data_IF_985673687456
#
_entry.id   IF_985673687456
#
_cell.length_a   1.000
_cell.length_b   1.000
_cell.length_c   1.000
_cell.angle_alpha   90.00
_cell.angle_beta   90.00
_cell.angle_gamma   90.00
#
_symmetry.space_group_name_H-M   'P 1'
#
loop_
_entity.id
_entity.type
_entity.pdbx_description
1 polymer ?
#
# COMPACT_ATOMS: atom_id res chain seq x y z
N UNK A 1 8.58 8.86 -2.43
CA UNK A 1 8.79 7.50 -1.20
C UNK A 1 9.36 6.75 -1.87
N UNK A 2 10.55 6.60 -2.21
CA UNK A 2 10.79 5.29 -2.97
C UNK A 2 10.87 4.21 -1.79
N UNK A 3 9.93 3.60 -1.76
CA UNK A 3 10.36 1.97 -0.83
C UNK A 3 11.40 1.06 -1.92
N UNK A 4 12.38 0.83 -1.34
CA UNK A 4 13.91 0.26 -1.73
C UNK A 4 13.70 -1.21 -0.88
N UNK A 5 12.76 -2.26 -2.08
CA UNK A 5 13.31 -3.42 -1.40
C UNK A 5 14.14 -3.82 -1.49
N UNK A 6 15.09 -4.62 -0.59
CA UNK A 6 16.13 -5.39 -0.59
C UNK A 6 15.86 -6.32 -1.37
N UNK A 7 16.01 -7.16 -2.38
CA UNK A 7 15.91 -8.48 -2.59
C UNK A 7 16.83 -9.15 -1.79
N UNK A 8 16.46 -9.74 -0.83
CA UNK A 8 17.17 -11.35 0.16
C UNK A 8 17.01 -12.27 -1.54
N UNK A 9 18.65 -12.65 -1.44
CA UNK A 9 18.08 -13.92 -2.65
C UNK A 9 18.01 -14.93 -2.00
N UNK A 10 16.61 -15.33 -2.62
CA UNK A 10 15.94 -16.80 -2.03
C UNK A 10 14.62 -16.97 -2.74
N UNK A 11 14.33 -15.93 -2.87
CA UNK A 11 12.61 -15.86 -2.93
C UNK A 11 12.08 -16.71 -3.59
N UNK A 12 11.15 -17.62 -3.71
CA UNK A 12 9.98 -18.59 -3.92
C UNK A 12 8.35 -17.16 -4.54
N UNK A 13 8.62 -17.33 -5.23
CA UNK A 13 7.50 -16.85 -6.06
C UNK A 13 6.25 -16.25 -5.33
N UNK A 14 6.17 -15.45 -4.18
CA UNK A 14 4.94 -15.02 -3.74
C UNK A 14 4.05 -14.59 -4.63
N UNK A 15 2.62 -15.96 -5.30
CA UNK A 15 1.83 -15.40 -5.69
C UNK A 15 0.69 -14.79 -4.91
N UNK A 16 0.45 -13.38 -5.21
CA UNK A 16 -0.41 -12.34 -4.42
C UNK A 16 -2.19 -13.43 -4.88
N UNK A 17 -2.83 -13.86 -3.89
CA UNK A 17 -4.49 -14.02 -4.08
C UNK A 17 -5.10 -13.22 -4.36
N UNK A 18 -5.72 -13.12 -5.74
CA UNK A 18 -6.32 -12.20 -5.98
C UNK A 18 -8.25 -12.57 -4.89
N UNK A 19 -8.72 -12.21 -4.21
CA UNK A 19 -10.17 -11.70 -3.60
C UNK A 19 -10.83 -10.75 -3.31
N UNK A 20 -11.75 -10.72 -4.43
CA UNK A 20 -12.85 -11.86 -4.24
C UNK A 20 -12.93 -12.31 -5.83
N UNK A 21 -12.82 -13.80 -5.90
CA UNK A 21 -13.26 -14.40 -7.88
C UNK A 21 -14.26 -13.54 -8.59
N UNK A 22 -13.55 -13.24 -10.07
CA UNK A 22 -14.58 -12.37 -10.80
C UNK A 22 -15.73 -13.47 -10.80
N UNK A 23 -16.85 -12.08 -10.56
CA UNK A 23 -18.69 -12.59 -10.94
C UNK A 23 -18.42 -13.20 -11.97
N UNK A 24 -18.95 -14.71 -11.72
CA UNK A 24 -19.34 -15.70 -12.45
C UNK A 24 -20.84 -15.11 -12.96
N UNK A 25 -21.36 -14.20 -13.79
CA UNK A 25 -22.33 -14.18 -14.38
C UNK A 25 -23.34 -15.24 -14.30
N UNK A 26 -24.50 -15.49 -14.27
CA UNK A 26 -24.97 -16.27 -14.23
C UNK A 26 -25.47 -16.97 -15.89
N UNK A 27 -25.16 -17.93 -16.43
CA UNK A 27 -25.90 -18.34 -17.75
C UNK A 27 -27.28 -18.53 -17.64
N UNK A 28 -28.23 -18.71 -18.73
CA UNK A 28 -29.39 -19.70 -19.44
C UNK A 28 -29.00 -20.40 -20.60
N UNK A 29 -28.37 -21.37 -20.82
CA UNK A 29 -28.20 -22.45 -21.40
C UNK A 29 -28.90 -21.94 -22.94
N UNK A 30 -29.05 -23.04 -24.06
CA UNK A 30 -28.36 -23.46 -24.97
C UNK A 30 -28.66 -22.90 -26.58
N UNK A 31 -27.78 -22.53 -26.93
CA UNK A 31 -27.54 -22.63 -28.21
C UNK A 31 -26.48 -22.41 -29.28
N UNK A 32 -25.94 -23.30 -30.10
CA UNK A 32 -24.98 -23.54 -31.04
C UNK A 32 -23.67 -22.53 -30.57
N UNK A 33 -22.74 -23.84 -30.34
CA UNK A 33 -21.52 -23.95 -31.01
C UNK A 33 -21.12 -22.75 -31.84
N UNK A 34 -20.99 -21.56 -31.86
CA UNK A 34 -19.83 -20.87 -33.20
C UNK A 34 -19.15 -20.37 -32.13
N UNK A 35 -17.64 -21.21 -32.42
CA UNK A 35 -16.36 -20.86 -32.14
C UNK A 35 -16.34 -19.29 -32.90
N UNK A 36 -16.60 -18.59 -32.50
CA UNK A 36 -16.48 -16.89 -32.82
C UNK A 36 -14.96 -16.55 -32.99
N UNK A 37 -14.00 -17.11 -33.87
CA UNK A 37 -12.52 -16.80 -34.55
C UNK A 37 -12.66 -15.27 -34.21
N UNK A 38 -11.75 -14.37 -33.49
CA UNK A 38 -11.95 -13.34 -33.70
C UNK A 38 -11.26 -12.84 -34.82
N UNK A 39 -11.86 -11.67 -35.40
CA UNK A 39 -12.19 -11.39 -36.88
C UNK A 39 -10.39 -11.07 -36.85
N UNK A 40 -10.09 -10.86 -38.54
CA UNK A 40 -8.77 -10.79 -38.98
C UNK A 40 -7.97 -9.40 -38.68
N UNK A 41 -7.26 -9.34 -37.92
CA UNK A 41 -6.56 -8.37 -37.29
C UNK A 41 -6.41 -7.78 -38.87
N UNK A 42 -6.53 -6.07 -38.72
CA UNK A 42 -6.14 -5.69 -40.28
C UNK A 42 -4.79 -5.17 -39.73
N UNK A 43 -3.56 -5.72 -40.70
CA UNK A 43 -2.51 -5.47 -40.71
C UNK A 43 -2.43 -4.07 -41.44
N UNK A 44 -1.40 -2.99 -41.38
CA UNK A 44 -0.90 -2.41 -42.18
C UNK A 44 0.35 -2.85 -43.33
N UNK A 45 0.52 -1.91 -44.07
CA UNK A 45 1.01 -2.67 -45.45
C UNK A 45 2.36 -3.05 -44.87
N UNK A 46 3.15 -2.70 -43.73
CA UNK A 46 4.48 -3.01 -43.14
C UNK A 46 4.10 -4.04 -42.28
N UNK A 47 3.11 -4.21 -41.65
CA UNK A 47 2.79 -5.63 -40.85
C UNK A 47 2.68 -6.93 -42.16
N UNK A 48 2.06 -6.52 -43.09
CA UNK A 48 1.94 -7.33 -43.99
C UNK A 48 3.37 -8.17 -44.37
N UNK A 49 4.06 -7.19 -44.67
CA UNK A 49 5.54 -7.44 -45.23
C UNK A 49 6.02 -8.16 -44.37
N UNK A 50 6.12 -7.94 -42.82
CA UNK A 50 6.98 -8.74 -41.98
C UNK A 50 6.35 -9.58 -41.70
N UNK A 51 5.02 -9.41 -41.67
CA UNK A 51 4.37 -11.14 -41.61
C UNK A 51 4.62 -12.13 -42.83
N UNK A 52 5.00 -11.69 -43.67
CA UNK A 52 5.17 -12.52 -45.31
C UNK A 52 7.08 -12.81 -44.64
N UNK A 53 7.61 -11.98 -44.32
CA UNK A 53 8.84 -12.10 -43.70
C UNK A 53 9.03 -13.14 -42.87
N UNK A 54 7.97 -13.12 -41.85
CA UNK A 54 8.28 -14.17 -40.52
C UNK A 54 7.79 -15.46 -41.17
N UNK A 55 6.97 -15.70 -42.34
CA UNK A 55 6.56 -17.20 -42.47
C UNK A 55 7.56 -17.74 -43.02
N UNK A 56 8.33 -16.94 -44.40
CA UNK A 56 9.66 -17.49 -44.56
C UNK A 56 10.55 -17.82 -43.84
N UNK A 57 11.01 -17.08 -42.73
CA UNK A 57 12.07 -16.95 -41.97
C UNK A 57 11.85 -17.80 -40.42
N UNK A 58 10.60 -17.79 -40.00
CA UNK A 58 10.06 -18.54 -39.17
C UNK A 58 10.34 -16.96 -37.93
N UNK A 59 9.86 -17.58 -36.69
CA UNK A 59 9.97 -16.48 -35.26
C UNK A 59 11.00 -16.03 -35.30
N UNK A 60 11.57 -14.57 -35.35
CA UNK A 60 12.95 -14.42 -35.20
C UNK A 60 12.95 -14.98 -33.83
N UNK A 61 14.51 -15.49 -33.49
CA UNK A 61 14.98 -16.44 -32.42
C UNK A 61 14.81 -15.39 -31.25
N UNK A 62 14.27 -15.48 -30.09
CA UNK A 62 14.61 -14.60 -29.04
C UNK A 62 16.29 -13.55 -28.86
N UNK A 63 16.56 -12.83 -29.10
CA UNK A 63 18.15 -12.38 -28.79
C UNK A 63 18.21 -12.64 -27.55
N UNK A 64 19.74 -13.12 -27.01
CA UNK A 64 19.84 -13.09 -25.59
C UNK A 64 19.90 -11.53 -25.28
N UNK A 65 19.19 -11.36 -23.79
CA UNK A 65 18.97 -9.86 -23.38
C UNK A 65 20.28 -9.37 -23.03
N UNK A 66 19.68 -8.35 -23.86
CA UNK A 66 21.48 -6.99 -23.64
C UNK A 66 21.61 -6.19 -22.00
N UNK A 67 22.13 -6.42 -21.24
CA UNK A 67 22.39 -5.45 -20.17
C UNK A 67 22.18 -3.94 -20.95
N UNK A 68 21.46 -3.26 -19.67
CA UNK A 68 21.07 -1.72 -20.23
C UNK A 68 22.42 -1.20 -20.13
N UNK A 69 22.82 -0.35 -21.38
CA UNK A 69 24.13 0.07 -21.63
C UNK A 69 24.31 1.45 -19.90
N UNK A 70 25.17 1.67 -19.65
CA UNK A 70 25.60 2.21 -18.78
C UNK A 70 24.74 3.62 -18.44
N UNK A 71 24.89 4.29 -19.51
CA UNK A 71 24.05 5.51 -19.23
C UNK A 71 22.78 5.79 -19.78
N UNK A 72 22.60 4.65 -19.73
CA UNK A 72 20.58 4.51 -19.79
C UNK A 72 20.33 4.01 -18.27
N UNK A 73 20.87 3.50 -17.21
CA UNK A 73 20.47 2.48 -16.06
C UNK A 73 20.07 3.96 -15.18
N UNK A 74 20.52 4.89 -15.72
CA UNK A 74 20.27 6.19 -14.40
C UNK A 74 19.29 7.37 -15.22
N UNK A 75 18.97 8.18 -14.44
CA UNK A 75 18.60 9.56 -15.16
C UNK A 75 17.17 9.20 -15.72
N UNK A 76 16.90 8.26 -16.31
CA UNK A 76 15.68 8.09 -17.09
C UNK A 76 14.64 8.54 -16.74
N UNK A 77 14.47 8.78 -15.68
CA UNK A 77 13.23 8.80 -14.43
C UNK A 77 13.34 10.35 -14.90
N UNK A 78 14.29 11.32 -14.46
CA UNK A 78 14.55 12.50 -14.69
C UNK A 78 13.94 13.03 -15.85
N UNK A 79 13.17 14.58 -15.94
CA UNK A 79 12.66 14.92 -17.12
C UNK A 79 12.69 16.46 -16.71
N UNK A 80 13.91 17.18 -17.67
CA UNK A 80 14.29 18.78 -16.57
C UNK A 80 13.49 19.37 -17.53
N UNK A 81 13.16 19.49 -19.20
CA UNK A 81 12.13 20.00 -19.84
C UNK A 81 11.54 19.43 -20.99
N UNK A 82 10.92 20.13 -21.63
CA UNK A 82 9.76 19.93 -22.54
C UNK A 82 10.31 19.11 -23.85
N UNK A 83 11.49 19.26 -24.24
CA UNK A 83 12.19 18.81 -25.75
C UNK A 83 12.58 17.40 -24.99
N UNK A 84 12.98 16.94 -23.63
CA UNK A 84 12.91 15.46 -23.51
C UNK A 84 11.62 14.89 -23.62
N UNK A 85 10.92 15.44 -23.47
CA UNK A 85 9.59 14.73 -23.13
C UNK A 85 8.65 14.60 -24.64
N UNK A 86 9.64 15.17 -25.32
CA UNK A 86 8.85 15.36 -27.29
C UNK A 86 9.74 14.43 -27.74
N UNK A 87 11.11 14.09 -27.22
CA UNK A 87 12.02 13.51 -27.24
C UNK A 87 11.53 11.86 -26.86
N UNK A 88 11.06 11.48 -25.82
CA UNK A 88 10.53 10.12 -25.43
C UNK A 88 9.72 9.79 -26.42
N UNK A 89 8.83 10.82 -26.34
CA UNK A 89 7.22 10.26 -27.18
C UNK A 89 7.50 10.09 -28.73
N UNK A 90 8.53 10.74 -28.89
CA UNK A 90 9.37 10.27 -30.81
C UNK A 90 9.71 8.60 -30.59
N UNK A 91 10.50 8.30 -29.27
CA UNK A 91 11.39 7.22 -29.38
C UNK A 91 9.63 5.98 -28.77
N UNK A 92 8.69 6.47 -28.59
CA UNK A 92 8.02 5.34 -27.93
C UNK A 92 7.54 4.40 -29.01
N UNK A 93 7.30 3.00 -29.07
CA UNK A 93 7.22 2.27 -29.77
C UNK A 93 5.70 2.01 -30.50
N UNK A 94 5.56 2.37 -32.15
CA UNK A 94 3.96 2.75 -32.48
C UNK A 94 3.16 1.44 -32.22
N UNK A 95 3.60 0.01 -31.98
CA UNK A 95 3.39 -1.03 -32.10
C UNK A 95 3.07 -1.61 -30.57
N UNK A 96 3.70 -0.96 -29.25
CA UNK A 96 3.38 -1.34 -28.00
C UNK A 96 2.42 -0.64 -27.40
N UNK A 97 1.93 -2.13 -26.94
CA UNK A 97 0.37 -1.69 -26.37
C UNK A 97 0.37 -0.27 -25.10
N UNK A 98 1.33 -0.35 -24.49
CA UNK A 98 2.17 0.18 -23.54
C UNK A 98 2.53 2.12 -23.75
N UNK A 99 2.85 1.95 -24.74
CA UNK A 99 4.05 3.01 -25.03
C UNK A 99 2.73 3.53 -26.02
N UNK A 100 1.64 3.43 -26.65
CA UNK A 100 0.42 4.10 -26.72
C UNK A 100 -0.17 4.60 -26.40
N UNK A 101 -0.40 3.62 -25.28
CA UNK A 101 -1.52 4.15 -24.23
C UNK A 101 -0.79 5.45 -23.29
N UNK A 102 1.00 5.23 -22.84
CA UNK A 102 1.36 6.73 -22.75
C UNK A 102 1.57 7.56 -23.69
N UNK A 103 1.83 7.49 -24.37
CA UNK A 103 1.92 8.70 -25.32
C UNK A 103 0.90 9.27 -25.43
N UNK A 104 -0.37 8.56 -25.66
CA UNK A 104 -1.77 9.10 -25.66
C UNK A 104 -2.24 9.69 -24.37
N UNK A 105 -1.45 9.25 -22.88
CA UNK A 105 -2.13 10.03 -21.91
C UNK A 105 -1.47 11.29 -21.84
N UNK A 106 0.29 11.05 -21.96
CA UNK A 106 1.23 12.03 -21.69
C UNK A 106 0.68 13.64 -23.04
N UNK A 107 0.12 12.87 -24.26
CA UNK A 107 -0.28 14.29 -25.20
C UNK A 107 -1.34 14.63 -24.63
N UNK A 108 -2.69 14.35 -24.31
CA UNK A 108 -3.40 14.73 -23.67
C UNK A 108 -3.63 15.61 -22.58
N UNK A 109 -2.76 15.46 -21.85
CA UNK A 109 -2.30 15.86 -20.39
C UNK A 109 -1.37 17.40 -20.72
N UNK A 110 -0.40 17.22 -22.16
CA UNK A 110 0.07 18.29 -22.42
C UNK A 110 -1.03 19.24 -23.12
N UNK A 111 -1.73 18.65 -24.58
CA UNK A 111 -3.21 19.93 -24.71
C UNK A 111 -3.66 20.16 -24.03
N UNK A 112 -3.85 19.69 -22.99
CA UNK A 112 -5.02 20.26 -21.67
C UNK A 112 -4.45 21.43 -20.76
N UNK A 113 -3.23 21.15 -20.56
CA UNK A 113 -2.08 22.11 -19.25
C UNK A 113 -1.85 23.36 -20.78
N UNK A 114 -1.80 23.20 -22.26
CA UNK A 114 -1.75 24.01 -22.74
C UNK A 114 -2.53 25.02 -22.60
N UNK A 115 -4.17 24.95 -23.51
CA UNK A 115 -5.47 25.25 -23.61
C UNK A 115 -5.86 25.85 -21.87
N UNK A 116 -5.35 25.54 -20.89
CA UNK A 116 -5.31 25.79 -20.02
C UNK A 116 -4.48 26.92 -19.03
N UNK A 117 -3.37 27.61 -19.72
CA UNK A 117 -2.96 28.43 -19.21
C UNK A 117 -1.80 28.53 -18.34
N UNK A 118 -1.04 27.17 -18.23
CA UNK A 118 0.31 27.72 -17.44
C UNK A 118 0.28 27.09 -15.88
N UNK A 119 -0.84 26.85 -15.16
CA UNK A 119 -0.80 26.30 -13.78
C UNK A 119 -2.24 25.11 -13.45
N UNK A 120 -1.43 23.60 -13.55
CA UNK A 120 -1.77 22.60 -12.90
C UNK A 120 -1.79 22.80 -11.11
N UNK A 121 -2.21 24.23 -10.60
CA UNK A 121 -2.22 24.36 -9.09
C UNK A 121 -3.42 23.81 -8.75
N UNK A 122 -3.12 22.39 -8.03
CA UNK A 122 -3.92 21.69 -6.96
C UNK A 122 -4.23 23.35 -5.69
N UNK A 123 -5.04 22.98 -5.68
CA UNK A 123 -5.59 23.79 -4.03
C UNK A 123 -4.53 23.42 -3.17
N UNK A 124 -3.58 24.64 -2.75
CA UNK A 124 -2.65 24.01 -1.74
C UNK A 124 -1.42 24.66 -1.76
N UNK A 125 -0.84 24.51 -0.66
CA UNK A 125 0.94 25.01 -0.45
C UNK A 125 1.52 25.19 -1.55
N UNK A 126 2.02 26.07 -2.47
CA UNK A 126 2.56 25.93 -3.78
C UNK A 126 3.69 25.63 -4.12
N UNK A 127 4.69 25.71 -2.61
CA UNK A 127 6.55 25.17 -2.82
C UNK A 127 6.41 23.78 -2.86
N UNK A 128 5.26 22.79 -2.90
CA UNK A 128 5.71 21.73 -3.30
C UNK A 128 5.12 21.16 -4.69
N UNK A 129 4.36 22.19 -5.72
CA UNK A 129 3.89 22.04 -6.61
C UNK A 129 5.18 23.04 -7.66
N UNK A 130 5.68 24.27 -7.39
CA UNK A 130 7.11 24.51 -8.07
C UNK A 130 8.27 23.46 -8.66
N UNK A 131 8.36 23.42 -9.50
CA UNK A 131 8.99 22.65 -9.92
C UNK A 131 10.26 23.58 -11.21
N UNK A 132 10.42 24.12 -10.40
CA UNK A 132 11.60 25.72 -10.46
C UNK A 132 13.18 24.73 -10.76
N UNK A 133 14.24 24.81 -11.73
CA UNK A 133 15.13 23.90 -11.86
C UNK A 133 16.49 24.78 -10.52
N UNK A 134 16.27 23.87 -9.65
CA UNK A 134 17.18 24.47 -8.67
C UNK A 134 18.48 24.61 -8.85
N UNK A 135 19.73 24.91 -8.30
CA UNK A 135 20.96 25.07 -8.96
C UNK A 135 21.62 24.00 -8.26
N UNK A 136 21.07 23.11 -7.16
CA UNK A 136 21.03 21.03 -6.97
C UNK A 136 21.04 20.31 -8.01
N UNK A 137 19.87 20.80 -8.80
CA UNK A 137 19.26 19.68 -10.66
C UNK A 137 20.13 20.05 -10.89
N UNK A 138 21.06 21.27 -11.23
CA UNK A 138 22.03 21.64 -12.22
C UNK A 138 23.28 20.89 -12.41
N UNK A 139 23.83 20.43 -10.59
CA UNK A 139 24.53 20.36 -10.48
C UNK A 139 24.52 18.77 -10.72
N UNK A 140 23.06 18.11 -10.25
CA UNK A 140 23.35 16.91 -10.89
C UNK A 140 22.80 16.37 -12.19
N UNK A 141 22.33 17.07 -13.09
CA UNK A 141 22.08 16.83 -14.24
C UNK A 141 23.66 17.16 -14.95
N UNK A 142 24.87 17.43 -14.46
CA UNK A 142 26.00 17.26 -14.74
C UNK A 142 26.64 15.89 -14.47
N UNK A 143 26.27 15.18 -13.23
CA UNK A 143 26.82 13.74 -13.52
C UNK A 143 26.75 13.12 -14.29
N UNK A 144 27.17 11.77 -14.17
CA UNK A 144 27.55 10.80 -15.46
C UNK A 144 25.84 9.98 -15.21
N UNK A 145 25.10 10.37 -16.52
CA UNK A 145 23.76 9.63 -16.35
C UNK A 145 22.74 10.81 -15.83
N UNK A 146 23.33 11.85 -15.86
CA UNK A 146 22.36 13.24 -15.61
C UNK A 146 21.65 12.75 -14.23
N UNK A 147 21.70 12.00 -12.87
CA UNK A 147 21.41 11.33 -11.82
C UNK A 147 21.97 11.48 -10.62
N UNK A 148 21.53 11.29 -9.67
CA UNK A 148 21.98 11.05 -8.10
C UNK A 148 23.02 10.29 -8.05
N UNK A 149 24.37 10.11 -7.85
CA UNK A 149 25.58 9.29 -7.60
C UNK A 149 24.64 8.16 -6.33
N UNK A 150 25.07 6.41 -6.71
CA UNK A 150 24.49 5.94 -5.26
C UNK A 150 24.82 6.77 -4.03
N UNK A 151 23.86 6.32 -3.05
CA UNK A 151 24.61 6.11 -1.77
C UNK A 151 25.79 5.52 -1.39
N UNK A 152 26.38 5.84 -0.42
CA UNK A 152 27.51 5.17 -0.21
C UNK A 152 26.84 4.19 1.13
N UNK A 153 27.67 2.91 0.84
CA UNK A 153 26.49 1.61 1.83
C UNK A 153 27.20 2.06 3.15
N UNK A 154 25.77 2.15 4.25
CA UNK A 154 26.01 2.57 5.50
C UNK A 154 25.44 4.55 5.53
N UNK A 155 25.21 5.42 4.28
CA UNK A 155 25.18 6.31 4.15
C UNK A 155 23.24 6.51 4.27
N UNK A 156 23.27 6.55 5.78
CA UNK A 156 21.42 6.81 5.74
C UNK A 156 21.41 7.76 7.16
N UNK A 157 20.42 8.67 7.40
CA UNK A 157 20.24 9.45 8.65
C UNK A 157 19.23 8.72 9.51
N UNK A 158 20.34 8.95 11.05
CA UNK A 158 19.78 8.03 12.00
C UNK A 158 18.56 9.25 12.36
N UNK A 159 18.13 10.40 12.22
CA UNK A 159 17.46 11.25 12.45
C UNK A 159 16.02 10.87 11.54
N UNK A 160 16.39 10.53 10.55
CA UNK A 160 15.32 9.91 9.36
C UNK A 160 14.32 8.72 9.93
N UNK A 161 15.54 7.55 10.29
CA UNK A 161 15.46 6.26 10.69
C UNK A 161 14.23 6.48 11.84
N UNK A 162 14.85 6.88 12.54
CA UNK A 162 14.46 7.06 14.29
C UNK A 162 12.57 8.23 13.97
N UNK A 163 12.61 9.07 13.07
CA UNK A 163 11.28 9.47 12.59
C UNK A 163 10.10 8.63 12.19
N UNK A 164 10.95 7.80 11.35
CA UNK A 164 9.68 6.70 10.73
C UNK A 164 9.40 5.69 11.44
N UNK A 165 10.39 5.33 12.58
CA UNK A 165 10.00 4.17 14.18
C UNK A 165 9.01 5.01 14.72
N UNK A 166 9.21 6.23 15.01
CA UNK A 166 8.52 6.47 15.91
C UNK A 166 6.90 6.94 15.67
N UNK A 167 6.77 7.56 14.04
CA UNK A 167 5.74 7.51 13.66
C UNK A 167 5.12 6.11 13.27
N UNK A 168 5.03 4.90 13.32
CA UNK A 168 4.62 3.69 13.49
C UNK A 168 4.45 3.33 14.53
N UNK A 169 4.96 3.80 16.43
CA UNK A 169 4.28 3.35 17.68
C UNK A 169 3.17 4.66 17.52
N UNK A 170 3.39 5.73 17.33
CA UNK A 170 2.29 6.90 17.37
C UNK A 170 0.86 6.42 16.74
N UNK A 171 1.17 5.94 15.16
CA UNK A 171 0.07 5.08 14.65
C UNK A 171 -0.73 4.21 15.90
N UNK A 172 0.04 3.56 16.58
CA UNK A 172 -0.49 2.22 17.64
C UNK A 172 -0.77 2.58 18.61
N UNK A 173 -0.53 3.74 19.07
CA UNK A 173 -0.77 4.71 20.38
C UNK A 173 -2.18 5.61 19.96
N UNK A 174 -2.61 5.83 18.31
CA UNK A 174 -3.42 6.53 17.90
C UNK A 174 -4.80 5.26 17.84
N UNK A 175 -4.42 4.70 17.68
CA UNK A 175 -5.02 3.01 17.42
C UNK A 175 -5.94 2.64 18.87
N UNK A 176 -5.02 2.75 19.88
CA UNK A 176 -5.41 1.96 21.26
C UNK A 176 -6.48 3.50 21.95
N UNK A 177 -6.07 4.52 21.65
CA UNK A 177 -7.06 5.68 21.25
C UNK A 177 -8.65 5.22 20.91
N UNK A 178 -8.58 4.94 19.67
CA UNK A 178 -9.60 5.15 18.73
C UNK A 178 -10.38 3.84 19.37
N UNK A 179 -9.66 2.89 19.75
CA UNK A 179 -10.93 1.49 20.27
C UNK A 179 -10.85 1.92 21.80
N UNK A 180 -10.27 2.52 22.74
CA UNK A 180 -11.00 3.12 24.02
C UNK A 180 -11.92 4.13 23.82
N UNK A 181 -11.57 5.01 22.40
CA UNK A 181 -12.99 5.86 22.65
C UNK A 181 -14.19 5.22 22.03
N UNK A 182 -14.55 4.49 21.44
CA UNK A 182 -15.10 3.87 20.70
C UNK A 182 -15.95 2.59 21.83
N UNK A 183 -15.38 2.35 22.61
CA UNK A 183 -15.16 1.31 23.68
C UNK A 183 -15.32 0.19 23.33
N UNK A 184 -14.53 -0.80 22.66
CA UNK A 184 -14.65 -1.60 21.94
C UNK A 184 -13.14 -2.42 22.23
N UNK A 185 -12.86 -2.26 23.85
CA UNK A 185 -12.18 -2.68 24.27
C UNK A 185 -12.49 -4.34 25.52
N UNK A 186 -12.59 -4.88 25.97
CA UNK A 186 -12.31 -5.75 27.15
C UNK A 186 -12.35 -4.98 28.55
N UNK A 187 -13.58 -5.73 29.07
CA UNK A 187 -13.50 -4.95 30.40
C UNK A 187 -12.49 -4.63 31.53
N UNK A 188 -12.47 -3.82 31.79
CA UNK A 188 -10.88 -3.28 33.29
C UNK A 188 -9.65 -3.12 32.00
N UNK A 189 -9.87 -2.59 30.56
CA UNK A 189 -8.39 -2.59 29.76
C UNK A 189 -8.49 -1.12 30.28
N UNK A 190 -7.39 -0.21 30.34
CA UNK A 190 -7.08 0.95 30.24
C UNK A 190 -5.97 1.44 28.98
N UNK A 191 -6.00 2.44 28.32
CA UNK A 191 -5.46 2.85 27.51
C UNK A 191 -4.19 3.35 28.14
N UNK A 192 -2.95 2.41 27.57
CA UNK A 192 -1.81 3.14 28.86
C UNK A 192 -1.30 4.04 28.29
N UNK A 193 0.07 4.79 29.18
CA UNK A 193 -0.42 6.10 28.61
C UNK A 193 1.08 6.16 27.30
N UNK A 194 1.03 7.28 26.61
CA UNK A 194 2.06 7.46 25.31
C UNK A 194 3.44 7.44 25.11
N UNK A 195 3.54 6.48 25.14
CA UNK A 195 5.21 6.72 25.07
C UNK A 195 6.26 7.88 24.50
N UNK A 196 5.76 8.42 23.34
CA UNK A 196 5.88 9.57 22.30
C UNK A 196 5.41 10.71 22.97
N UNK A 197 4.70 10.93 24.07
CA UNK A 197 4.71 12.47 24.36
C UNK A 197 5.06 11.76 26.16
N UNK A 198 5.47 11.29 26.50
CA UNK A 198 5.87 11.06 28.21
C UNK A 198 7.42 11.54 28.18
N UNK A 199 7.39 12.81 29.42
CA UNK A 199 8.53 13.33 29.74
C UNK A 199 9.76 12.76 30.23
N UNK A 200 10.57 13.02 29.29
CA UNK A 200 11.90 12.11 29.73
C UNK A 200 12.14 10.63 28.71
N UNK A 201 11.43 10.09 28.12
CA UNK A 201 11.31 9.54 27.39
C UNK A 201 12.61 9.78 25.97
N UNK A 202 13.65 8.22 25.89
CA UNK A 202 14.86 8.69 24.56
C UNK A 202 14.56 7.70 23.94
N UNK A 203 14.61 7.85 23.05
CA UNK A 203 14.30 7.33 21.32
C UNK A 203 15.99 6.86 20.89
N UNK A 204 15.95 5.90 20.28
CA UNK A 204 16.67 5.54 19.54
C UNK A 204 16.33 4.47 18.00
N UNK A 205 16.80 4.41 16.64
CA UNK A 205 16.36 4.14 15.72
C UNK A 205 16.62 2.39 15.93
N UNK A 206 15.42 1.74 15.54
CA UNK A 206 15.68 0.36 15.39
C UNK A 206 16.43 -0.24 14.98
N UNK A 207 16.96 0.34 13.78
CA UNK A 207 18.24 -0.44 13.08
C UNK A 207 19.50 -0.31 13.75
N UNK A 208 19.74 0.37 14.62
CA UNK A 208 21.31 0.47 15.38
C UNK A 208 20.66 -0.34 16.90
N UNK A 209 22.13 -1.13 16.91
CA UNK A 209 22.04 -1.80 18.57
C UNK A 209 22.09 -1.17 19.02
N UNK A 210 22.23 -1.62 20.54
CA UNK A 210 21.85 -1.11 21.94
C UNK A 210 23.34 -0.58 22.13
N UNK A 211 23.76 0.57 22.78
CA UNK A 211 25.03 0.87 23.11
C UNK A 211 25.56 0.24 24.55
N UNK A 212 25.41 -1.03 24.74
CA UNK A 212 25.93 -1.64 26.09
C UNK A 212 24.77 -1.65 26.81
N UNK A 213 24.67 -2.45 27.66
CA UNK A 213 23.49 -2.87 28.72
C UNK A 213 22.73 -2.00 29.27
N UNK A 214 23.35 -0.61 29.79
CA UNK A 214 22.83 0.51 30.28
C UNK A 214 21.84 1.63 29.46
N UNK A 215 22.26 1.67 28.51
CA UNK A 215 21.41 2.43 27.44
C UNK A 215 19.94 2.81 27.85
N UNK A 216 19.79 3.85 27.91
CA UNK A 216 18.16 4.48 28.77
C UNK A 216 17.75 4.49 27.20
N UNK A 217 18.11 4.24 26.11
CA UNK A 217 17.29 4.98 24.96
C UNK A 217 16.24 3.37 24.53
N UNK A 218 15.03 3.66 24.46
CA UNK A 218 14.00 3.16 23.99
C UNK A 218 14.26 2.58 22.13
N UNK A 219 13.66 1.16 22.17
CA UNK A 219 13.65 0.93 20.49
C UNK A 219 11.69 1.42 20.36
N UNK A 220 11.26 2.16 19.39
CA UNK A 220 9.69 2.42 18.98
C UNK A 220 9.50 1.49 18.53
N UNK A 221 10.09 0.63 17.68
CA UNK A 221 9.83 -0.70 16.78
C UNK A 221 9.36 -1.67 17.55
N UNK A 222 9.76 -1.91 18.69
CA UNK A 222 10.05 -3.07 19.74
C UNK A 222 8.64 -2.58 20.75
N UNK A 223 8.92 -1.63 21.10
CA UNK A 223 7.75 -0.85 22.04
C UNK A 223 6.47 -1.01 21.27
N UNK A 224 6.34 -0.39 19.77
CA UNK A 224 5.08 -0.56 18.87
C UNK A 224 4.90 -1.65 18.57
N UNK A 225 5.24 -3.16 18.82
CA UNK A 225 5.01 -4.57 18.25
C UNK A 225 4.47 -5.10 19.76
N UNK A 226 5.20 -4.66 21.45
CA UNK A 226 4.23 -5.01 22.60
C UNK A 226 3.08 -4.74 22.58
N UNK A 227 3.04 -3.24 22.33
CA UNK A 227 2.11 -2.63 22.25
C UNK A 227 0.64 -2.88 21.30
N UNK A 228 1.13 -2.83 20.13
CA UNK A 228 -0.05 -3.86 19.23
C UNK A 228 -0.13 -5.59 19.56
N UNK A 229 0.20 -6.05 20.35
CA UNK A 229 0.04 -7.16 20.68
C UNK A 229 -1.00 -7.16 22.09
N UNK A 230 -0.74 -6.14 22.89
CA UNK A 230 -1.79 -5.87 24.09
C UNK A 230 -2.95 -5.36 23.83
N UNK A 231 -2.88 -4.48 22.26
CA UNK A 231 -3.97 -3.84 22.37
C UNK A 231 -4.84 -5.06 21.21
N UNK A 232 -4.34 -6.26 20.35
CA UNK A 232 -4.98 -6.81 19.64
C UNK A 232 -5.60 -8.01 20.93
N UNK A 233 -4.99 -8.56 22.02
CA UNK A 233 -5.59 -9.16 22.62
C UNK A 233 -6.35 -7.77 23.95
N UNK A 234 -6.60 -6.89 23.83
CA UNK A 234 -7.87 -5.67 24.18
C UNK A 234 -8.87 -5.60 23.78
N UNK A 235 -8.84 -5.73 22.34
CA UNK A 235 -10.34 -5.83 21.61
C UNK A 235 -10.92 -6.81 21.80
N UNK A 236 -12.02 -6.71 22.22
CA UNK A 236 -12.77 -7.92 22.30
C UNK A 236 -13.36 -8.31 20.66
N UNK A 237 -13.22 -9.96 20.88
CA UNK A 237 -13.42 -10.85 19.70
C UNK A 237 -14.98 -10.77 18.95
N UNK A 238 -15.67 -9.74 19.30
CA UNK A 238 -17.34 -9.48 18.87
C UNK A 238 -16.86 -8.60 17.97
N UNK A 239 -15.76 -7.79 18.00
CA UNK A 239 -15.70 -6.62 17.30
C UNK A 239 -14.41 -7.11 15.76
N UNK A 240 -14.42 -7.91 16.18
CA UNK A 240 -13.03 -8.83 15.10
C UNK A 240 -14.08 -9.11 13.66
N UNK A 241 -13.44 -8.67 12.35
CA UNK A 241 -13.85 -9.48 11.23
C UNK A 241 -12.97 -10.21 10.58
N UNK A 242 -13.43 -10.83 9.53
CA UNK A 242 -12.10 -12.03 8.91
C UNK A 242 -11.19 -11.07 7.93
N UNK A 243 -9.59 -11.13 8.08
CA UNK A 243 -9.30 -12.45 8.40
C UNK A 243 -9.32 -12.77 9.73
N UNK A 244 -9.16 -11.91 11.10
CA UNK A 244 -8.78 -11.73 12.10
C UNK A 244 -9.96 -12.21 12.95
N UNK A 245 -11.19 -12.04 13.10
CA UNK A 245 -12.50 -12.35 13.48
C UNK A 245 -12.51 -13.42 12.75
N UNK A 246 -14.25 -13.84 12.99
CA UNK A 246 -14.99 -14.86 12.75
C UNK A 246 -16.07 -13.84 12.00
N UNK A 247 -16.77 -15.23 10.58
CA UNK A 247 -17.82 -14.18 10.06
C UNK A 247 -19.14 -14.00 11.25
N UNK A 248 -19.50 -12.63 11.04
CA UNK A 248 -20.60 -12.23 11.70
C UNK A 248 -21.79 -12.99 11.04
N UNK A 249 -21.79 -13.21 9.60
CA UNK A 249 -23.27 -14.17 8.71
C UNK A 249 -23.15 -15.55 8.81
N UNK A 250 -22.13 -16.00 9.47
CA UNK A 250 -22.31 -17.89 9.31
C UNK A 250 -22.98 -18.17 10.40
N UNK A 251 -23.43 -17.73 11.66
CA UNK A 251 -24.13 -17.94 12.24
C UNK A 251 -25.76 -18.69 11.97
N UNK A 252 -26.31 -18.10 11.21
CA UNK A 252 -27.29 -18.42 10.19
C UNK A 252 -27.39 -20.00 9.46
N UNK A 253 -26.24 -20.20 9.09
CA UNK A 253 -25.75 -21.67 8.01
C UNK A 253 -25.49 -22.73 8.48
N UNK A 254 -25.34 -22.92 9.73
CA UNK A 254 -24.69 -23.90 10.67
C UNK A 254 -25.58 -24.47 11.52
N UNK A 255 -27.08 -23.89 11.34
CA UNK A 255 -28.40 -24.36 11.38
C UNK A 255 -29.06 -25.66 11.14
N UNK A 256 -27.73 -26.57 10.19
CA UNK A 256 -28.73 -27.77 9.63
C UNK A 256 -27.37 -28.96 9.80
N UNK A 257 -26.54 -29.04 10.72
CA UNK A 257 -25.57 -29.85 11.01
C UNK A 257 -25.50 -29.44 12.42
N UNK A 258 -25.51 -30.41 12.89
CA UNK A 258 -25.98 -30.23 14.43
C UNK A 258 -24.83 -30.47 15.74
N UNK A 259 -23.70 -29.70 14.99
CA UNK A 259 -22.22 -29.23 15.57
C UNK A 259 -22.26 -28.00 15.87
N UNK A 260 -22.16 -27.04 16.81
CA UNK A 260 -21.78 -26.22 17.07
C UNK A 260 -20.50 -25.68 16.76
N UNK A 261 -19.92 -24.53 16.16
CA UNK A 261 -18.56 -24.63 16.14
C UNK A 261 -18.04 -24.35 17.21
N UNK A 262 -16.69 -24.87 18.27
CA UNK A 262 -16.05 -24.54 19.09
C UNK A 262 -16.02 -23.17 18.95
N UNK A 263 -17.15 -22.12 19.70
CA UNK A 263 -16.62 -20.60 19.86
C UNK A 263 -15.77 -20.09 20.92
N UNK A 264 -14.97 -21.19 20.89
CA UNK A 264 -13.64 -20.88 21.76
C UNK A 264 -11.84 -20.83 20.24
N UNK A 265 -12.36 -21.28 19.22
CA UNK A 265 -11.26 -21.88 18.42
C UNK A 265 -10.38 -20.31 17.93
N UNK A 266 -9.44 -20.09 17.98
CA UNK A 266 -8.99 -18.74 17.65
C UNK A 266 -8.77 -18.93 16.01
N UNK A 267 -9.11 -17.59 14.84
CA UNK A 267 -9.48 -17.53 13.94
C UNK A 267 -7.71 -18.13 13.30
N UNK A 268 -7.75 -18.99 12.59
CA UNK A 268 -6.32 -18.98 12.03
C UNK A 268 -5.69 -17.74 11.38
N UNK A 269 -6.35 -17.00 11.01
CA UNK A 269 -5.68 -15.74 10.11
C UNK A 269 -5.38 -14.89 11.45
N UNK A 270 -5.72 -14.92 12.74
CA UNK A 270 -5.53 -14.36 13.78
C UNK A 270 -4.25 -15.15 14.66
N UNK A 271 -3.83 -16.16 14.27
CA UNK A 271 -2.46 -16.88 14.66
C UNK A 271 -1.71 -16.60 13.72
N UNK A 272 -1.55 -16.36 12.52
CA UNK A 272 -0.76 -15.78 11.38
C UNK A 272 -0.02 -15.03 11.47
N UNK A 273 -1.82 -13.71 11.77
CA UNK A 273 -1.38 -12.12 12.48
C UNK A 273 -0.24 -12.12 13.57
N UNK A 274 -0.63 -12.62 14.76
CA UNK A 274 0.42 -12.77 16.10
C UNK A 274 1.79 -13.17 15.93
N UNK A 275 2.01 -14.29 14.77
CA UNK A 275 3.50 -14.87 14.39
C UNK A 275 4.19 -13.96 13.67
N UNK A 276 3.27 -13.02 12.96
CA UNK A 276 3.95 -12.02 12.32
C UNK A 276 4.27 -10.93 12.68
N UNK A 277 3.32 -10.13 13.88
CA UNK A 277 3.94 -9.00 14.84
C UNK A 277 4.89 -9.96 15.54
N UNK A 278 5.00 -10.90 16.13
CA UNK A 278 6.32 -11.46 17.10
C UNK A 278 7.42 -11.63 15.97
N UNK A 279 7.52 -11.76 14.79
CA UNK A 279 8.74 -11.76 14.00
C UNK A 279 8.85 -10.51 13.58
N UNK A 280 8.05 -9.27 13.83
CA UNK A 280 8.66 -8.11 13.17
C UNK A 280 9.79 -7.31 13.94
N UNK A 281 10.55 -6.83 13.29
CA UNK A 281 11.99 -5.69 13.67
C UNK A 281 11.58 -4.82 12.91
N UNK A 282 10.93 -4.31 12.04
CA UNK A 282 10.73 -2.95 10.92
C UNK A 282 9.63 -2.14 11.19
N UNK A 283 9.55 -1.13 11.07
CA UNK A 283 8.46 -0.21 11.16
C UNK A 283 7.00 -0.70 9.70
N UNK A 284 8.01 -0.70 8.66
CA UNK A 284 6.88 -1.59 7.78
C UNK A 284 6.67 -3.02 8.10
N UNK A 285 6.99 -3.49 9.00
CA UNK A 285 5.65 -4.97 9.34
C UNK A 285 5.42 -4.40 10.07
N UNK A 286 5.70 -3.71 11.28
CA UNK A 286 4.79 -3.70 12.39
C UNK A 286 3.73 -2.63 11.54
N UNK A 287 3.73 -1.93 10.33
CA UNK A 287 2.73 -0.78 9.88
C UNK A 287 1.50 -1.76 9.29
N UNK A 288 2.22 -2.77 8.36
CA UNK A 288 1.39 -3.51 7.54
C UNK A 288 0.59 -4.43 9.08
N UNK A 289 1.03 -4.72 9.50
CA UNK A 289 0.16 -5.71 11.32
C UNK A 289 -0.85 -4.66 11.40
N UNK A 290 -0.90 -3.47 11.75
CA UNK A 290 -1.45 -2.33 12.15
C UNK A 290 -2.32 -2.09 11.29
N UNK A 291 -2.09 -2.12 9.82
CA UNK A 291 -3.63 -1.90 8.90
C UNK A 291 -4.01 -3.09 8.98
N UNK A 292 -3.51 -4.54 8.86
CA UNK A 292 -4.20 -5.27 8.74
C UNK A 292 -5.36 -5.61 10.57
N UNK A 293 -4.72 -5.10 11.17
CA UNK A 293 -5.54 -5.02 12.39
C UNK A 293 -6.71 -3.98 12.35
N UNK A 294 -6.48 -2.99 12.39
CA UNK A 294 -7.44 -1.76 12.04
C UNK A 294 -8.40 -2.22 10.75
N UNK A 295 -8.16 -2.55 9.52
CA UNK A 295 -9.12 -2.83 8.83
C UNK A 295 -9.72 -4.01 9.32
N UNK A 296 -9.45 -4.75 10.13
CA UNK A 296 -10.19 -6.10 10.36
C UNK A 296 -11.15 -5.51 11.86
N UNK A 297 -11.40 -3.77 12.16
CA UNK A 297 -12.29 -3.90 13.33
C UNK A 297 -13.35 -3.66 12.87
N UNK A 298 -14.51 -4.13 13.45
CA UNK A 298 -15.90 -3.77 12.95
C UNK A 298 -16.23 -2.44 13.36
N UNK A 299 -15.63 -1.43 13.35
CA UNK A 299 -15.93 0.21 13.83
C UNK A 299 -17.49 0.41 13.84
N UNK A 300 -18.37 -0.22 13.05
CA UNK A 300 -20.05 0.06 12.78
C UNK A 300 -20.73 -0.63 14.20
N UNK A 301 -19.79 -1.45 15.03
CA UNK A 301 -20.18 -1.76 15.96
C UNK A 301 -19.90 -1.03 17.15
N UNK A 302 -19.42 0.13 16.89
CA UNK A 302 -19.09 1.22 18.19
C UNK A 302 -20.18 1.73 18.98
N UNK A 303 -19.75 1.95 20.08
CA UNK A 303 -20.88 1.83 21.02
C UNK A 303 -21.42 3.29 20.87
N UNK A 304 -20.19 4.42 20.76
CA UNK A 304 -20.54 5.68 20.37
C UNK A 304 -21.95 6.39 19.35
N UNK A 305 -21.74 5.28 18.83
CA UNK A 305 -23.03 5.76 17.70
C UNK A 305 -24.64 5.16 18.69
N UNK A 306 -24.66 4.66 19.61
CA UNK A 306 -26.15 4.66 20.46
C UNK A 306 -26.71 4.99 21.38
N UNK A 307 -25.67 6.29 21.77
CA UNK A 307 -26.11 6.96 23.31
C UNK A 307 -26.41 8.32 22.90
N UNK A 308 -26.44 9.03 21.10
CA UNK A 308 -27.12 9.94 20.81
C UNK A 308 -28.41 9.95 20.77
N UNK A 309 -29.14 9.02 20.54
CA UNK A 309 -30.42 9.14 19.98
C UNK A 309 -32.07 8.63 21.40
N UNK A 310 -31.61 8.44 22.29
CA UNK A 310 -32.61 8.19 23.40
C UNK A 310 -32.84 10.30 24.27
N UNK A 311 -32.88 10.79 24.18
CA UNK A 311 -33.08 11.87 24.58
C UNK A 311 -34.09 13.11 24.43
N UNK A 312 -35.43 12.56 23.46
CA UNK A 312 -36.11 13.67 23.30
C UNK A 312 -38.11 13.14 23.07
N UNK A 313 -37.88 12.29 24.49
CA UNK A 313 -39.39 12.13 24.82
C UNK A 313 -39.82 12.03 25.68
N UNK A 314 -39.47 13.70 26.87
CA UNK A 314 -40.47 14.06 27.50
C UNK A 314 -42.05 14.33 27.49
N UNK A 315 -42.65 13.93 28.05
CA UNK A 315 -44.54 13.87 27.56
C UNK A 315 -45.05 15.09 27.85
N UNK A 316 -45.69 15.64 26.87
CA UNK A 316 -47.05 17.02 27.17
C UNK A 316 -47.94 15.50 27.84
N UNK A 317 -48.18 15.64 28.88
CA UNK A 317 -49.43 15.17 30.16
C UNK A 317 -49.73 16.33 30.40
N UNK A 318 -50.95 16.80 30.35
CA UNK A 318 -52.22 18.06 30.75
C UNK A 318 -52.51 18.08 32.68
N UNK A 319 -52.61 19.46 32.28
CA UNK A 319 -53.46 19.65 33.29
C UNK A 319 -53.42 20.03 34.81
N UNK A 320 -53.58 21.39 35.62
CA UNK A 320 -55.06 22.49 35.38
C UNK A 320 -54.28 23.79 36.00
#
# INVERSE_FOLDING_TARGET
>A
VIVCFRCLEGSTELRIPVFPPPSRLSSPSPASSQCESPAPLILTPEEMVQLEQLKKTGPLEPADPKPVPYELQRGWWRIMDEDQVRTILGNLHSRGVRERELKRVINKYIDTSMDSSGKMCLPGDKTATDLAITPLDSKVSALPGGAPLVDVPSDWLPEVALRVDLAVLDQVETLEDKVANASMQVKGWKVPQRATTEEGAIFRPSCLPKEGESDPRLDPVLLAKERLMCLEAAIERRYLKPPLGVSTGDVNLCGMSGESPPSDEVPKGLVVWREAVGRAHTSAQIAMALYMLEASIAWDKSIMKAVSSVSSASGKGSSV
#
